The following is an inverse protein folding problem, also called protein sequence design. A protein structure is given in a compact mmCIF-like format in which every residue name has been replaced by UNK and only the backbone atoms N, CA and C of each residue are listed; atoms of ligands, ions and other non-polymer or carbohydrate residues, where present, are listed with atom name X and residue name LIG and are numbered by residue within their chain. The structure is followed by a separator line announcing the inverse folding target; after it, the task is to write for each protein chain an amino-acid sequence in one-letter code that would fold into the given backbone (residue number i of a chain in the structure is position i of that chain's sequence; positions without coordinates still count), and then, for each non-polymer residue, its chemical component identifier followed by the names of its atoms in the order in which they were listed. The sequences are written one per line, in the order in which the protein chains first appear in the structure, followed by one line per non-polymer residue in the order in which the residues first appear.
data_IF_634118822369
#
_entry.id   IF_634118822369
#
_cell.length_a   1.000
_cell.length_b   1.000
_cell.length_c   1.000
_cell.angle_alpha   90.00
_cell.angle_beta   90.00
_cell.angle_gamma   90.00
#
_symmetry.space_group_name_H-M   'P 1'
#
loop_
_entity.id
_entity.type
_entity.pdbx_description
1 polymer ?
#
# COMPACT_ATOMS: atom_id res chain seq x y z
N UNK A 1 44.89 -14.26 -21.33
CA UNK A 1 46.21 -14.51 -20.22
C UNK A 1 46.01 -13.82 -18.96
N UNK A 2 45.69 -14.13 -17.50
CA UNK A 2 45.43 -15.63 -16.71
C UNK A 2 45.34 -15.44 -15.62
N UNK A 3 44.17 -16.10 -15.30
CA UNK A 3 43.81 -15.95 -13.82
C UNK A 3 44.97 -16.65 -13.01
N UNK A 4 44.87 -16.42 -11.59
CA UNK A 4 44.06 -18.24 -10.91
C UNK A 4 43.71 -18.16 -9.51
N UNK A 5 42.52 -18.60 -9.35
CA UNK A 5 41.85 -19.03 -8.12
C UNK A 5 42.92 -19.37 -7.02
N UNK A 6 42.73 -19.40 -5.69
CA UNK A 6 42.53 -19.93 -4.83
C UNK A 6 41.60 -20.34 -4.08
N UNK A 7 41.07 -21.45 -3.73
CA UNK A 7 40.06 -21.65 -2.74
C UNK A 7 40.64 -22.03 -1.23
N UNK A 8 39.94 -21.89 -0.44
CA UNK A 8 40.71 -22.31 0.96
C UNK A 8 39.20 -22.17 2.26
N UNK A 9 38.23 -22.98 2.70
CA UNK A 9 37.75 -23.39 3.94
C UNK A 9 38.14 -23.88 4.91
N UNK A 10 37.72 -23.26 6.31
CA UNK A 10 37.88 -24.11 7.74
C UNK A 10 36.18 -24.30 8.29
N UNK A 11 35.95 -24.81 9.01
CA UNK A 11 35.04 -25.49 9.93
C UNK A 11 35.17 -25.56 10.97
N UNK A 12 35.04 -25.05 12.28
CA UNK A 12 34.80 -25.27 13.84
C UNK A 12 33.47 -24.69 14.41
N UNK A 13 32.62 -24.94 15.36
CA UNK A 13 32.56 -26.21 15.90
C UNK A 13 30.75 -26.72 16.32
N UNK A 14 29.95 -27.72 16.66
CA UNK A 14 29.00 -28.23 17.08
C UNK A 14 29.26 -27.64 18.59
N UNK A 15 28.25 -27.40 19.16
CA UNK A 15 27.80 -28.27 20.70
C UNK A 15 25.68 -28.56 20.72
N UNK A 16 26.17 -29.58 21.09
CA UNK A 16 25.01 -30.59 21.33
C UNK A 16 24.83 -30.93 23.08
N UNK A 17 23.41 -31.39 23.20
CA UNK A 17 23.03 -32.10 24.20
C UNK A 17 21.27 -31.61 24.52
N UNK A 18 20.61 -32.44 23.89
CA UNK A 18 20.17 -33.74 24.59
C UNK A 18 19.07 -33.86 25.56
N UNK A 19 17.66 -34.11 24.98
CA UNK A 19 16.62 -34.61 25.64
C UNK A 19 16.74 -35.67 26.84
N UNK A 20 16.35 -36.63 27.24
CA UNK A 20 14.35 -36.76 26.96
C UNK A 20 13.42 -36.46 28.27
N UNK A 21 12.19 -36.50 28.42
CA UNK A 21 11.26 -37.78 28.32
C UNK A 21 9.81 -38.09 27.94
N UNK A 22 9.40 -38.36 27.02
CA UNK A 22 7.80 -38.78 26.72
C UNK A 22 7.09 -39.54 28.31
N UNK A 23 6.22 -39.94 28.57
CA UNK A 23 4.93 -40.21 28.06
C UNK A 23 4.35 -40.86 28.96
N UNK A 24 3.05 -39.93 29.31
CA UNK A 24 1.86 -41.09 29.13
C UNK A 24 0.13 -39.97 29.03
N UNK A 25 -0.94 -41.05 28.31
CA UNK A 25 -1.76 -40.97 28.05
C UNK A 25 -2.58 -40.98 30.00
N UNK A 26 -4.38 -40.00 29.52
CA UNK A 26 -5.66 -40.82 29.19
C UNK A 26 -6.50 -40.01 29.96
N UNK A 27 -7.34 -39.69 29.09
CA UNK A 27 -9.08 -39.42 29.69
C UNK A 27 -9.59 -38.48 30.13
N UNK A 28 -10.30 -38.12 29.25
CA UNK A 28 -11.56 -36.92 29.82
C UNK A 28 -12.66 -37.75 30.03
N UNK A 29 -13.66 -37.51 30.82
CA UNK A 29 -15.00 -35.97 30.23
C UNK A 29 -15.31 -35.63 30.95
N UNK A 30 -15.93 -34.18 31.38
CA UNK A 30 -17.08 -33.63 31.16
C UNK A 30 -16.86 -32.05 31.46
N UNK A 31 -18.29 -31.60 31.23
CA UNK A 31 -18.20 -29.90 31.14
C UNK A 31 -18.85 -29.69 32.93
N UNK A 32 -19.24 -28.79 33.21
CA UNK A 32 -20.05 -27.93 33.87
C UNK A 32 -19.85 -26.50 34.58
N UNK A 33 -20.79 -25.80 34.36
CA UNK A 33 -20.53 -24.15 34.35
C UNK A 33 -20.71 -24.13 36.09
N UNK A 34 -19.56 -23.28 36.44
CA UNK A 34 -20.09 -22.09 37.23
C UNK A 34 -19.25 -21.06 37.74
N UNK A 35 -20.22 -19.82 37.42
CA UNK A 35 -19.78 -18.73 37.83
C UNK A 35 -19.16 -18.09 39.38
N UNK A 36 -18.17 -17.72 39.60
CA UNK A 36 -17.83 -16.51 40.55
C UNK A 36 -16.72 -16.14 40.39
N UNK A 37 -17.08 -14.98 40.34
CA UNK A 37 -15.86 -14.09 40.33
C UNK A 37 -15.65 -13.92 41.83
N UNK A 38 -14.06 -13.82 42.58
CA UNK A 38 -13.54 -12.70 43.14
C UNK A 38 -12.41 -12.64 43.07
N UNK A 39 -11.37 -11.41 42.57
CA UNK A 39 -9.65 -11.96 42.39
C UNK A 39 -9.97 -10.30 41.84
N UNK A 40 -10.48 -9.24 42.06
CA UNK A 40 -10.30 -7.88 42.39
C UNK A 40 -9.07 -7.82 43.45
N UNK A 41 -7.84 -7.24 43.34
CA UNK A 41 -7.50 -6.22 43.43
C UNK A 41 -5.97 -6.05 42.55
N UNK A 42 -5.23 -5.38 41.47
CA UNK A 42 -4.41 -4.98 40.93
C UNK A 42 -4.70 -4.40 39.21
N UNK A 43 -5.34 -5.49 38.75
CA UNK A 43 -5.48 -5.09 37.41
C UNK A 43 -6.01 -3.67 36.95
N UNK A 44 -6.54 -2.54 37.51
CA UNK A 44 -7.32 -1.51 37.37
C UNK A 44 -6.19 -0.19 36.99
N UNK A 45 -5.50 -0.06 36.48
CA UNK A 45 -4.69 0.40 36.10
C UNK A 45 -3.93 0.48 34.44
N UNK A 46 -4.97 0.30 33.58
CA UNK A 46 -4.62 1.35 32.16
C UNK A 46 -5.90 1.13 31.71
N UNK A 47 -6.46 2.70 30.95
CA UNK A 47 -7.52 2.48 29.85
C UNK A 47 -7.13 2.25 28.45
N UNK A 48 -7.61 1.02 28.51
CA UNK A 48 -7.30 1.10 27.03
C UNK A 48 -7.95 1.11 26.07
N UNK A 49 -7.51 2.73 25.12
CA UNK A 49 -8.61 3.16 24.10
C UNK A 49 -7.89 2.54 22.94
N UNK A 50 -8.86 1.89 22.50
CA UNK A 50 -8.63 1.21 21.00
C UNK A 50 -9.08 2.03 20.74
N UNK A 51 -7.95 2.73 19.71
CA UNK A 51 -7.64 3.65 18.51
C UNK A 51 -7.90 3.21 17.89
N UNK A 52 -9.81 3.59 16.88
CA UNK A 52 -9.94 3.63 15.40
C UNK A 52 -9.09 4.23 14.68
N UNK A 53 -9.00 3.87 12.98
CA UNK A 53 -8.18 4.96 12.38
C UNK A 53 -9.52 6.14 12.18
N UNK A 54 -8.50 6.76 11.64
CA UNK A 54 -10.05 8.29 11.55
C UNK A 54 -10.29 7.87 10.09
N UNK A 55 -11.50 8.33 9.79
CA UNK A 55 -12.29 8.35 8.69
C UNK A 55 -11.13 8.79 7.41
N UNK A 56 -10.06 9.66 7.52
CA UNK A 56 -8.98 9.80 6.31
C UNK A 56 -7.87 8.59 6.19
N UNK A 57 -7.69 7.82 7.81
CA UNK A 57 -6.68 6.72 7.88
C UNK A 57 -7.86 5.78 7.45
N UNK A 58 -8.75 5.52 7.33
CA UNK A 58 -9.48 4.36 6.65
C UNK A 58 -9.47 4.10 5.42
N UNK A 59 -10.06 5.64 4.97
CA UNK A 59 -10.34 5.81 3.63
C UNK A 59 -8.67 5.48 2.78
N UNK A 60 -7.44 6.26 3.45
CA UNK A 60 -6.41 5.74 2.90
C UNK A 60 -5.93 4.24 3.36
N UNK A 61 -5.99 3.58 4.25
CA UNK A 61 -6.10 1.91 3.98
C UNK A 61 -6.82 1.25 2.65
N UNK A 62 -8.01 1.39 2.78
CA UNK A 62 -8.97 1.15 2.19
C UNK A 62 -8.17 1.26 0.42
N UNK A 63 -8.31 2.26 -0.40
CA UNK A 63 -7.22 3.08 -1.59
C UNK A 63 -6.16 1.89 -1.19
N UNK A 64 -5.69 1.75 -0.30
CA UNK A 64 -4.04 0.64 -0.16
C UNK A 64 -4.52 -0.72 -0.89
N UNK A 65 -5.93 -1.04 -0.44
CA UNK A 65 -6.25 -2.31 -0.14
C UNK A 65 -6.86 -2.50 -1.66
N UNK A 66 -7.33 -1.86 -2.25
CA UNK A 66 -8.07 -1.74 -3.21
C UNK A 66 -7.00 -1.60 -4.67
N UNK A 67 -5.76 -1.15 -4.33
CA UNK A 67 -4.69 -1.00 -5.35
C UNK A 67 -4.44 -2.46 -5.74
N UNK A 68 -3.82 -3.07 -4.37
CA UNK A 68 -3.38 -4.34 -4.71
C UNK A 68 -4.34 -5.43 -4.45
N UNK A 69 -5.59 -4.88 -4.59
CA UNK A 69 -6.60 -6.20 -5.22
C UNK A 69 -6.59 -5.95 -6.51
N UNK A 70 -6.49 -5.01 -7.27
CA UNK A 70 -6.80 -4.45 -8.94
C UNK A 70 -5.05 -5.00 -9.65
N UNK A 71 -4.20 -4.93 -8.82
CA UNK A 71 -2.77 -5.31 -9.09
C UNK A 71 -2.60 -6.80 -9.41
N UNK A 72 -3.32 -7.61 -8.08
CA UNK A 72 -3.45 -9.36 -8.09
C UNK A 72 -4.55 -9.70 -9.30
N UNK A 73 -5.65 -8.63 -9.20
CA UNK A 73 -6.11 -9.63 -10.49
C UNK A 73 -5.45 -9.07 -11.82
N UNK A 74 -5.46 -8.23 -12.44
CA UNK A 74 -4.20 -7.94 -13.36
C UNK A 74 -3.17 -9.22 -13.68
N UNK A 75 -2.45 -9.00 -12.29
CA UNK A 75 -1.39 -10.41 -12.75
C UNK A 75 -1.77 -11.52 -12.39
N UNK A 76 -2.78 -12.09 -12.17
CA UNK A 76 -3.51 -13.24 -12.45
C UNK A 76 -4.00 -13.37 -13.73
N UNK A 77 -4.32 -12.30 -14.63
CA UNK A 77 -4.89 -12.55 -16.04
C UNK A 77 -3.62 -12.09 -16.67
N UNK A 78 -2.73 -11.91 -16.43
CA UNK A 78 -1.79 -11.75 -17.34
C UNK A 78 -0.73 -13.48 -16.61
N UNK A 79 -1.00 -13.79 -15.79
CA UNK A 79 -0.27 -15.09 -15.61
C UNK A 79 -0.89 -16.50 -16.42
N UNK A 80 -2.45 -16.19 -16.39
CA UNK A 80 -3.76 -16.90 -17.12
C UNK A 80 -2.62 -17.11 -18.69
N UNK A 81 -2.68 -15.76 -19.39
CA UNK A 81 -2.19 -15.55 -20.91
C UNK A 81 -1.08 -16.18 -20.77
N UNK A 82 0.06 -16.06 -20.32
CA UNK A 82 1.37 -16.68 -20.25
C UNK A 82 1.47 -18.06 -20.26
N UNK A 83 1.16 -19.05 -19.44
CA UNK A 83 0.03 -20.22 -18.83
C UNK A 83 -0.28 -20.72 -20.28
N UNK A 84 -1.36 -20.03 -20.89
CA UNK A 84 -1.73 -20.92 -21.89
C UNK A 84 -0.86 -20.83 -23.41
N UNK A 85 0.00 -19.47 -23.38
CA UNK A 85 1.30 -19.56 -24.28
C UNK A 85 2.12 -21.14 -24.08
N UNK A 86 2.73 -20.84 -22.62
CA UNK A 86 3.38 -22.04 -22.33
C UNK A 86 3.05 -23.37 -22.99
N UNK A 87 1.83 -23.70 -22.05
CA UNK A 87 1.12 -25.19 -22.33
C UNK A 87 1.27 -24.96 -24.52
N UNK A 88 0.69 -24.39 -24.90
CA UNK A 88 0.83 -24.17 -26.40
C UNK A 88 2.04 -24.01 -26.81
N UNK A 89 2.92 -23.75 -26.33
CA UNK A 89 4.56 -24.26 -26.48
C UNK A 89 4.92 -25.65 -26.53
N UNK A 90 4.54 -26.14 -25.25
CA UNK A 90 5.15 -27.85 -25.25
C UNK A 90 4.14 -28.64 -26.04
N UNK A 91 2.84 -28.08 -26.76
CA UNK A 91 2.48 -29.24 -27.76
C UNK A 91 3.03 -29.30 -28.99
N UNK A 92 4.24 -27.74 -28.94
CA UNK A 92 4.70 -27.66 -30.48
C UNK A 92 5.96 -27.86 -30.20
N UNK A 93 7.05 -28.99 -31.25
CA UNK A 93 8.09 -29.33 -30.89
C UNK A 93 9.57 -28.54 -31.35
N UNK A 94 8.85 -27.47 -30.76
CA UNK A 94 9.79 -26.24 -31.08
C UNK A 94 10.37 -25.60 -29.72
N UNK A 95 11.80 -26.07 -29.43
CA UNK A 95 12.33 -25.94 -28.13
C UNK A 95 13.09 -24.86 -27.92
N UNK A 96 13.52 -23.72 -28.29
CA UNK A 96 14.21 -22.88 -28.34
C UNK A 96 13.12 -21.20 -27.72
N UNK A 97 11.81 -21.43 -27.93
CA UNK A 97 10.70 -20.56 -27.41
C UNK A 97 10.24 -21.28 -26.55
N UNK A 98 10.37 -22.27 -25.91
CA UNK A 98 9.92 -23.70 -24.70
C UNK A 98 10.61 -22.88 -23.65
N UNK A 99 12.13 -22.63 -23.81
CA UNK A 99 12.64 -21.91 -22.10
C UNK A 99 11.83 -20.57 -21.81
N UNK A 100 11.95 -19.94 -22.47
CA UNK A 100 11.71 -18.40 -22.82
C UNK A 100 10.00 -18.12 -22.09
N UNK A 101 9.24 -19.14 -22.22
CA UNK A 101 7.89 -19.19 -21.93
C UNK A 101 8.21 -19.64 -20.46
N UNK A 102 9.16 -20.21 -20.07
CA UNK A 102 9.04 -21.33 -18.94
C UNK A 102 9.13 -20.24 -17.78
N UNK A 103 10.12 -19.16 -18.31
CA UNK A 103 10.95 -17.80 -17.29
C UNK A 103 9.96 -17.22 -16.95
N UNK A 104 8.92 -16.92 -18.33
CA UNK A 104 7.92 -16.03 -17.98
C UNK A 104 6.63 -16.45 -17.31
N UNK A 105 6.41 -18.06 -17.05
CA UNK A 105 5.71 -18.36 -16.03
C UNK A 105 6.39 -18.25 -14.86
N UNK A 106 7.48 -18.42 -14.52
CA UNK A 106 7.99 -18.68 -13.10
C UNK A 106 7.74 -16.91 -12.83
N UNK A 107 8.28 -16.14 -13.40
CA UNK A 107 8.28 -14.39 -13.09
C UNK A 107 6.97 -13.88 -13.05
N UNK A 108 5.70 -14.50 -13.50
CA UNK A 108 4.50 -13.80 -13.52
C UNK A 108 3.88 -14.90 -12.36
N UNK A 109 4.03 -16.18 -12.42
CA UNK A 109 3.75 -16.85 -10.95
C UNK A 109 4.39 -16.22 -9.75
N UNK A 110 5.41 -15.92 -9.53
CA UNK A 110 6.23 -14.86 -8.52
C UNK A 110 5.74 -13.92 -8.31
N UNK A 111 5.68 -12.60 -9.12
CA UNK A 111 4.55 -11.51 -9.21
C UNK A 111 2.85 -11.52 -8.40
N UNK A 112 1.92 -12.50 -8.88
CA UNK A 112 0.94 -13.19 -8.42
C UNK A 112 1.20 -13.40 -6.91
N UNK A 113 2.22 -14.07 -6.67
CA UNK A 113 2.83 -14.57 -4.88
C UNK A 113 2.64 -13.43 -4.27
N UNK A 114 3.51 -12.57 -4.91
CA UNK A 114 4.09 -11.62 -4.21
C UNK A 114 3.32 -10.40 -3.94
N UNK A 115 2.12 -10.19 -4.84
CA UNK A 115 1.62 -8.93 -4.95
C UNK A 115 0.25 -9.76 -3.34
N UNK A 116 -0.02 -11.09 -3.79
CA UNK A 116 -0.83 -11.65 -2.16
C UNK A 116 -0.08 -11.56 -1.39
N UNK A 117 0.99 -11.88 -1.26
CA UNK A 117 1.58 -11.57 0.40
C UNK A 117 1.69 -9.97 1.10
N UNK A 118 1.99 -9.12 -0.42
CA UNK A 118 1.47 -7.66 -0.07
C UNK A 118 0.25 -7.45 0.60
N UNK A 119 -0.97 -7.88 -0.29
CA UNK A 119 -2.11 -7.53 0.43
C UNK A 119 -2.96 -8.49 1.65
N UNK A 120 -2.09 -9.72 2.08
CA UNK A 120 -2.49 -9.79 3.08
C UNK A 120 -1.73 -9.57 4.32
N UNK A 121 -0.42 -8.73 3.84
CA UNK A 121 -0.53 -8.01 4.95
C UNK A 121 -0.74 -6.51 5.66
N UNK A 122 -2.27 -6.54 5.23
CA UNK A 122 -3.36 -5.34 5.40
C UNK A 122 -4.27 -5.72 5.28
N UNK A 123 -4.99 -6.79 4.59
CA UNK A 123 -6.43 -7.62 4.75
C UNK A 123 -6.22 -8.87 4.79
N UNK A 124 -7.14 -9.51 5.34
CA UNK A 124 -7.35 -11.39 5.31
C UNK A 124 -8.36 -11.36 3.81
N UNK A 125 -7.38 -12.39 2.71
CA UNK A 125 -7.71 -12.04 1.26
C UNK A 125 -8.81 -13.39 1.54
N UNK A 126 -10.44 -13.33 0.85
CA UNK A 126 -10.93 -14.56 0.49
C UNK A 126 -10.37 -15.87 0.27
N UNK A 127 -11.35 -17.06 0.47
CA UNK A 127 -11.35 -18.46 0.02
C UNK A 127 -10.68 -18.28 -1.04
N UNK A 128 -11.67 -17.58 -2.38
CA UNK A 128 -11.59 -17.88 -3.37
C UNK A 128 -10.06 -17.03 -4.45
N UNK A 129 -9.50 -15.90 -3.75
CA UNK A 129 -8.17 -15.01 -4.18
C UNK A 129 -7.20 -16.49 -3.57
N UNK A 130 -6.80 -17.00 -2.63
CA UNK A 130 -6.30 -18.27 -2.10
C UNK A 130 -6.02 -19.29 -2.99
N UNK A 131 -6.78 -19.83 -3.03
CA UNK A 131 -7.13 -20.87 -4.25
C UNK A 131 -6.79 -20.29 -5.43
N UNK A 132 -6.83 -19.10 -6.32
CA UNK A 132 -6.32 -18.78 -7.23
C UNK A 132 -4.75 -18.81 -7.03
N UNK A 133 -3.75 -17.88 -6.35
CA UNK A 133 -2.57 -18.68 -5.83
C UNK A 133 -2.08 -20.04 -5.97
N UNK A 134 -2.69 -20.61 -4.66
CA UNK A 134 -2.47 -22.56 -5.38
C UNK A 134 -2.69 -22.70 -6.60
N UNK A 135 -3.66 -22.47 -7.34
CA UNK A 135 -3.66 -22.94 -8.64
C UNK A 135 -2.65 -22.60 -9.17
N UNK A 136 -2.65 -21.28 -9.36
CA UNK A 136 -1.61 -20.22 -10.04
C UNK A 136 0.03 -21.24 -9.68
N UNK A 137 0.50 -21.47 -8.19
CA UNK A 137 1.43 -22.52 -8.23
C UNK A 137 1.75 -23.65 -8.92
N UNK A 138 0.34 -24.44 -9.02
CA UNK A 138 0.42 -25.76 -8.67
C UNK A 138 0.42 -25.70 -10.69
N UNK A 139 -0.26 -25.14 -11.07
CA UNK A 139 -0.17 -24.66 -12.16
C UNK A 139 1.31 -24.87 -13.25
N UNK A 140 2.27 -23.62 -12.86
CA UNK A 140 3.27 -23.04 -13.39
C UNK A 140 4.29 -24.42 -12.57
N UNK A 141 4.20 -24.52 -11.87
CA UNK A 141 5.17 -25.90 -11.26
C UNK A 141 4.40 -27.52 -12.41
N UNK A 142 3.33 -27.34 -12.45
CA UNK A 142 3.27 -28.69 -13.88
C UNK A 142 3.59 -28.11 -15.05
N UNK A 143 4.02 -26.90 -15.62
CA UNK A 143 4.53 -26.32 -16.81
C UNK A 143 6.39 -26.93 -17.09
N UNK A 144 6.30 -26.07 -15.94
CA UNK A 144 7.84 -26.22 -15.47
C UNK A 144 8.50 -27.87 -15.48
N UNK A 145 7.66 -28.68 -14.65
CA UNK A 145 8.60 -30.24 -14.15
C UNK A 145 8.10 -30.42 -16.43
N UNK A 146 7.24 -30.30 -16.68
CA UNK A 146 6.81 -31.10 -18.13
C UNK A 146 7.82 -30.82 -19.15
N UNK A 147 8.67 -29.37 -19.16
CA UNK A 147 9.79 -29.36 -20.04
C UNK A 147 10.96 -29.96 -19.38
N UNK A 148 11.11 -30.61 -18.15
CA UNK A 148 12.38 -31.16 -17.78
C UNK A 148 12.31 -32.70 -18.31
N UNK A 149 11.03 -33.33 -18.49
CA UNK A 149 10.26 -34.42 -18.93
C UNK A 149 10.73 -34.58 -20.29
N UNK A 150 10.51 -33.35 -20.67
CA UNK A 150 10.30 -33.63 -22.37
C UNK A 150 12.23 -33.46 -23.17
N UNK A 151 12.75 -33.25 -21.93
CA UNK A 151 14.58 -33.37 -22.46
C UNK A 151 14.71 -34.95 -21.90
N UNK A 152 13.78 -35.71 -21.88
CA UNK A 152 14.61 -37.24 -21.27
C UNK A 152 13.69 -38.23 -22.21
N UNK A 153 12.54 -38.34 -22.61
CA UNK A 153 11.88 -39.32 -23.24
C UNK A 153 11.13 -38.75 -24.06
N UNK A 154 11.95 -38.56 -25.21
CA UNK A 154 10.65 -38.91 -26.25
C UNK A 154 9.78 -40.19 -26.97
N UNK A 155 8.46 -40.15 -26.48
CA UNK A 155 7.95 -41.09 -27.09
C UNK A 155 7.50 -41.71 -25.96
N UNK A 156 6.76 -41.38 -24.68
CA UNK A 156 5.12 -42.26 -24.64
C UNK A 156 4.79 -41.36 -23.55
N UNK A 157 4.27 -40.30 -23.39
CA UNK A 157 2.64 -40.31 -23.15
C UNK A 157 1.71 -38.83 -23.57
N UNK A 158 1.08 -39.40 -24.22
CA UNK A 158 -0.20 -37.95 -24.85
C UNK A 158 -1.07 -38.44 -23.66
N UNK A 159 -0.57 -38.08 -22.19
CA UNK A 159 -1.37 -37.82 -20.95
C UNK A 159 -2.65 -36.76 -21.32
N UNK A 160 -3.47 -37.12 -22.11
CA UNK A 160 -4.70 -36.70 -22.11
C UNK A 160 -4.55 -35.61 -20.76
N UNK A 161 -4.75 -33.90 -21.41
CA UNK A 161 -4.79 -32.76 -20.36
C UNK A 161 -6.31 -33.01 -20.16
N UNK A 162 -6.58 -33.57 -18.76
CA UNK A 162 -7.95 -33.50 -18.23
C UNK A 162 -8.22 -31.82 -18.61
N UNK A 163 -9.56 -31.97 -19.16
CA UNK A 163 -9.80 -30.10 -19.30
C UNK A 163 -10.52 -29.35 -17.95
N UNK A 164 -9.66 -29.42 -17.04
CA UNK A 164 -9.94 -28.98 -15.51
C UNK A 164 -10.66 -27.24 -16.26
N UNK A 165 -10.78 -27.14 -16.90
CA UNK A 165 -11.38 -25.52 -17.16
C UNK A 165 -12.56 -25.67 -16.70
N UNK A 166 -13.31 -26.38 -16.14
CA UNK A 166 -14.85 -26.44 -15.49
C UNK A 166 -15.01 -26.29 -14.12
N UNK A 167 -13.92 -25.21 -12.93
CA UNK A 167 -14.45 -25.00 -12.33
C UNK A 167 -14.77 -23.65 -12.10
N UNK A 168 -15.17 -22.96 -12.98
CA UNK A 168 -15.95 -21.50 -13.28
C UNK A 168 -17.40 -21.52 -14.16
N UNK A 169 -18.12 -22.42 -14.56
CA UNK A 169 -19.23 -22.68 -15.03
C UNK A 169 -19.86 -23.94 -14.53
N UNK A 170 -20.83 -22.99 -13.81
CA UNK A 170 -22.05 -23.18 -13.48
C UNK A 170 -23.04 -24.51 -14.05
N UNK A 171 -23.57 -25.43 -13.42
CA UNK A 171 -24.31 -26.70 -13.41
C UNK A 171 -25.35 -26.45 -14.95
N UNK A 172 -24.84 -27.77 -16.08
CA UNK A 172 -25.71 -27.48 -17.03
C UNK A 172 -25.50 -29.12 -17.83
N UNK A 173 -26.04 -29.98 -17.50
CA UNK A 173 -26.37 -31.40 -18.47
C UNK A 173 -25.19 -31.52 -19.08
N UNK A 174 -24.67 -32.90 -18.15
CA UNK A 174 -24.21 -33.88 -19.35
C UNK A 174 -25.45 -34.57 -20.33
N UNK A 175 -24.90 -34.27 -21.32
CA UNK A 175 -26.00 -34.67 -22.58
C UNK A 175 -24.98 -36.26 -23.81
N UNK A 176 -25.20 -37.20 -23.51
CA UNK A 176 -24.42 -38.50 -23.78
C UNK A 176 -24.82 -38.86 -25.10
N UNK A 177 -23.77 -38.66 -26.15
CA UNK A 177 -23.34 -39.27 -27.78
C UNK A 177 -24.09 -40.01 -27.97
N UNK A 178 -25.17 -39.92 -29.09
CA UNK A 178 -25.81 -40.77 -29.96
C UNK A 178 -25.35 -40.84 -31.43
N UNK A 179 -24.88 -41.73 -31.59
CA UNK A 179 -24.75 -42.24 -33.21
C UNK A 179 -25.77 -42.43 -33.80
N UNK A 180 -25.93 -41.95 -35.13
CA UNK A 180 -26.83 -41.80 -35.92
C UNK A 180 -27.44 -41.59 -37.30
N UNK A 181 -26.92 -42.25 -37.75
CA UNK A 181 -27.76 -42.26 -39.36
C UNK A 181 -26.74 -41.61 -40.28
N UNK A 182 -26.25 -42.31 -41.51
CA UNK A 182 -25.99 -41.37 -42.92
C UNK A 182 -27.61 -41.20 -43.48
N UNK A 183 -27.74 -40.01 -43.49
CA UNK A 183 -28.92 -39.71 -44.63
C UNK A 183 -28.58 -39.22 -45.95
N UNK A 184 -28.07 -39.54 -46.80
CA UNK A 184 -27.97 -39.24 -48.34
C UNK A 184 -28.87 -37.47 -48.79
N UNK A 185 -28.38 -36.81 -48.79
CA UNK A 185 -29.54 -35.49 -49.06
C UNK A 185 -28.82 -35.08 -50.29
N UNK A 186 -29.99 -34.91 -50.87
CA UNK A 186 -29.83 -34.17 -52.81
C UNK A 186 -29.15 -33.17 -52.80
N UNK A 187 -27.98 -32.74 -53.58
CA UNK A 187 -26.95 -32.10 -53.64
C UNK A 187 -27.55 -30.76 -54.75
N UNK A 188 -28.58 -30.74 -55.09
CA UNK A 188 -28.96 -29.32 -56.14
C UNK A 188 -29.70 -28.31 -55.01
N UNK A 189 -30.49 -28.64 -53.88
CA UNK A 189 -31.16 -27.25 -52.83
C UNK A 189 -30.28 -26.59 -52.16
N UNK A 190 -28.88 -26.95 -51.93
CA UNK A 190 -27.69 -26.64 -51.05
C UNK A 190 -27.30 -25.20 -51.68
N UNK A 191 -26.89 -24.69 -52.50
CA UNK A 191 -25.77 -23.86 -53.22
C UNK A 191 -27.12 -22.99 -52.98
N UNK A 192 -28.22 -23.00 -53.25
CA UNK A 192 -29.01 -20.95 -52.73
C UNK A 192 -29.33 -21.03 -51.11
N UNK A 193 -29.27 -22.11 -50.32
CA UNK A 193 -29.14 -21.76 -49.21
C UNK A 193 -28.02 -21.25 -48.53
N UNK A 194 -26.95 -21.81 -48.64
CA UNK A 194 -25.45 -21.21 -48.33
C UNK A 194 -25.35 -20.13 -48.91
N UNK A 195 -25.70 -19.26 -50.14
CA UNK A 195 -26.05 -17.72 -50.39
C UNK A 195 -26.60 -17.05 -49.67
N UNK A 196 -28.04 -17.80 -49.19
CA UNK A 196 -28.66 -17.20 -48.39
C UNK A 196 -28.08 -16.78 -46.48
N UNK A 197 -27.92 -17.84 -46.41
CA UNK A 197 -26.64 -17.83 -45.21
C UNK A 197 -25.67 -16.87 -45.37
N UNK A 198 -24.71 -16.63 -46.49
CA UNK A 198 -23.64 -15.77 -46.14
C UNK A 198 -24.37 -14.35 -46.37
N UNK A 199 -24.87 -14.02 -47.13
CA UNK A 199 -25.72 -13.09 -47.62
C UNK A 199 -26.26 -12.46 -45.47
N UNK A 200 -26.43 -13.69 -44.77
CA UNK A 200 -27.51 -12.95 -43.97
C UNK A 200 -26.25 -12.85 -42.38
N UNK A 201 -24.58 -13.45 -42.90
CA UNK A 201 -24.04 -13.49 -41.88
C UNK A 201 -22.86 -12.05 -41.77
N UNK A 202 -23.12 -11.11 -43.31
CA UNK A 202 -22.69 -10.56 -43.57
C UNK A 202 -23.41 -9.15 -43.12
N UNK A 203 -24.77 -9.17 -43.40
CA UNK A 203 -25.68 -8.38 -42.45
C UNK A 203 -25.68 -8.44 -41.03
N UNK A 204 -25.17 -9.10 -40.44
CA UNK A 204 -24.95 -9.60 -39.18
C UNK A 204 -23.63 -9.06 -38.39
N UNK A 205 -22.54 -9.55 -39.63
CA UNK A 205 -21.28 -8.81 -39.33
C UNK A 205 -21.12 -7.07 -39.31
N UNK A 206 -22.00 -6.59 -40.43
CA UNK A 206 -21.89 -5.62 -40.34
C UNK A 206 -22.71 -4.84 -39.47
N UNK A 207 -23.82 -5.22 -38.93
CA UNK A 207 -24.70 -4.42 -37.89
C UNK A 207 -23.99 -4.74 -36.37
N UNK A 208 -23.44 -5.63 -36.07
CA UNK A 208 -21.81 -5.63 -35.09
C UNK A 208 -21.48 -4.61 -35.36
N UNK A 209 -20.57 -4.77 -36.52
CA UNK A 209 -19.43 -3.79 -36.29
C UNK A 209 -19.84 -2.42 -36.17
N UNK A 210 -21.57 -2.02 -36.59
CA UNK A 210 -22.00 -0.47 -36.63
C UNK A 210 -22.18 -0.44 -34.87
N UNK A 211 -22.95 -1.45 -34.16
CA UNK A 211 -22.88 -1.28 -32.76
C UNK A 211 -21.86 -0.76 -31.95
N UNK A 212 -20.65 -1.81 -32.22
CA UNK A 212 -19.35 -1.13 -31.82
C UNK A 212 -18.78 0.03 -31.98
N UNK A 213 -19.09 0.49 -33.32
CA UNK A 213 -18.51 1.96 -33.36
C UNK A 213 -19.74 2.55 -33.15
N UNK A 214 -20.68 2.47 -32.64
CA UNK A 214 -21.40 3.41 -31.71
C UNK A 214 -21.39 3.22 -29.96
N UNK A 215 -21.11 2.18 -29.61
CA UNK A 215 -20.42 1.85 -28.31
C UNK A 215 -19.09 2.48 -28.19
N UNK A 216 -18.20 2.67 -29.13
CA UNK A 216 -16.65 3.10 -28.89
C UNK A 216 -17.48 4.94 -28.39
N UNK A 217 -17.76 5.37 -29.86
CA UNK A 217 -18.03 6.52 -29.99
C UNK A 217 -19.19 7.22 -29.03
N UNK A 218 -20.23 6.53 -27.86
CA UNK A 218 -20.50 6.77 -26.46
C UNK A 218 -19.74 6.53 -25.15
N UNK A 219 -18.42 5.65 -25.29
CA UNK A 219 -17.50 5.80 -24.39
C UNK A 219 -16.59 6.88 -24.63
N UNK A 220 -16.11 7.15 -25.93
CA UNK A 220 -15.40 8.82 -26.41
C UNK A 220 -16.09 9.99 -25.83
N UNK A 221 -17.01 9.99 -26.10
CA UNK A 221 -17.84 11.27 -25.07
C UNK A 221 -17.99 11.09 -23.69
N UNK A 222 -17.91 10.01 -23.31
CA UNK A 222 -17.79 9.70 -21.46
C UNK A 222 -16.35 10.06 -21.05
N UNK A 223 -15.87 9.72 -21.71
CA UNK A 223 -14.61 10.35 -21.14
C UNK A 223 -13.79 11.77 -21.79
N UNK A 224 -14.44 11.91 -23.16
CA UNK A 224 -14.13 13.79 -22.99
C UNK A 224 -14.81 14.39 -21.48
N UNK A 225 -16.10 14.48 -21.12
CA UNK A 225 -16.94 14.78 -20.66
C UNK A 225 -15.97 14.63 -18.77
N UNK A 226 -15.50 13.51 -18.80
CA UNK A 226 -14.48 13.43 -17.61
C UNK A 226 -13.32 14.31 -17.65
N UNK A 227 -12.60 14.13 -18.86
CA UNK A 227 -11.75 15.23 -18.74
C UNK A 227 -11.96 16.62 -18.75
N UNK A 228 -12.72 16.74 -19.17
CA UNK A 228 -13.56 18.42 -18.92
C UNK A 228 -13.59 18.58 -17.25
N UNK A 229 -14.19 18.04 -16.95
CA UNK A 229 -14.50 17.54 -15.19
C UNK A 229 -13.44 17.77 -14.64
N UNK A 230 -12.18 16.91 -15.17
CA UNK A 230 -11.22 16.89 -14.25
C UNK A 230 -10.26 18.14 -14.35
N UNK A 231 -10.35 18.59 -15.80
CA UNK A 231 -9.83 20.23 -15.64
C UNK A 231 -10.57 21.11 -14.93
N UNK A 232 -11.69 21.17 -14.98
CA UNK A 232 -12.30 21.95 -14.09
C UNK A 232 -11.90 21.72 -12.61
N UNK A 233 -12.32 20.66 -11.86
CA UNK A 233 -11.34 20.66 -10.88
C UNK A 233 -10.44 20.91 -10.52
N UNK A 234 -8.96 20.64 -11.24
CA UNK A 234 -8.41 20.78 -11.11
C UNK A 234 -7.77 22.37 -11.18
N UNK A 235 -8.44 23.41 -12.12
CA UNK A 235 -8.58 24.69 -11.92
C UNK A 235 -9.22 25.58 -11.09
N UNK A 236 -9.99 24.81 -10.42
CA UNK A 236 -10.64 25.41 -9.32
C UNK A 236 -9.79 25.03 -7.83
N UNK A 237 -9.00 23.97 -7.93
CA UNK A 237 -7.87 23.65 -6.94
C UNK A 237 -6.82 24.52 -6.97
N UNK A 238 -6.33 24.61 -7.88
CA UNK A 238 -5.12 26.02 -8.14
C UNK A 238 -5.82 27.23 -7.95
N UNK A 239 -6.76 27.48 -8.34
CA UNK A 239 -7.08 29.23 -8.03
C UNK A 239 -7.22 29.04 -6.29
N UNK A 240 -8.15 28.21 -5.64
CA UNK A 240 -8.33 28.49 -4.39
C UNK A 240 -6.90 28.01 -3.07
N UNK A 241 -5.75 27.39 -4.13
CA UNK A 241 -4.32 27.55 -3.26
C UNK A 241 -3.95 28.07 -3.66
N UNK A 242 -3.69 29.10 -5.05
CA UNK A 242 -3.55 30.71 -5.57
C UNK A 242 -3.50 31.55 -4.14
N UNK A 243 -5.09 31.61 -3.90
CA UNK A 243 -5.97 31.87 -2.96
C UNK A 243 -5.36 32.50 -1.33
N UNK A 244 -5.08 30.99 -0.93
CA UNK A 244 -4.51 30.73 0.17
C UNK A 244 -2.82 31.04 0.49
N UNK A 245 -2.07 30.94 -0.79
CA UNK A 245 -0.35 31.75 -0.69
C UNK A 245 -0.77 32.66 -0.73
N UNK A 246 -1.68 33.96 -1.21
CA UNK A 246 -1.47 35.44 -0.73
C UNK A 246 -2.09 35.25 0.13
N UNK A 247 -3.08 35.24 0.25
CA UNK A 247 -3.18 35.70 1.82
C UNK A 247 -1.91 35.17 2.92
N UNK A 248 -1.22 34.18 2.66
CA UNK A 248 -0.31 33.48 3.47
C UNK A 248 0.65 34.49 3.52
N UNK A 249 1.59 34.63 2.15
CA UNK A 249 2.41 36.12 2.01
C UNK A 249 2.08 36.94 2.54
N UNK A 250 0.57 37.65 2.23
CA UNK A 250 0.50 39.03 3.27
C UNK A 250 0.77 38.90 4.70
N UNK A 251 -0.03 38.22 5.11
CA UNK A 251 0.28 37.90 7.04
C UNK A 251 1.79 37.78 7.06
N UNK A 252 2.62 36.94 6.80
CA UNK A 252 4.24 37.20 6.46
C UNK A 252 4.72 38.39 5.97
N UNK A 253 4.13 39.41 4.76
CA UNK A 253 5.03 40.56 5.45
C UNK A 253 4.08 41.61 6.58
N UNK A 254 2.88 41.35 6.82
CA UNK A 254 2.62 42.46 8.22
C UNK A 254 3.70 41.86 9.16
N UNK A 255 3.68 40.29 9.78
CA UNK A 255 4.69 39.98 10.57
C UNK A 255 6.10 40.67 10.56
N UNK A 256 6.29 40.53 9.00
CA UNK A 256 7.72 41.08 9.42
C UNK A 256 7.74 42.82 9.44
N UNK A 257 6.84 43.21 8.71
CA UNK A 257 6.52 44.90 9.39
C UNK A 257 6.52 44.99 11.15
N UNK A 258 5.61 44.23 11.62
CA UNK A 258 5.66 44.42 13.48
C UNK A 258 7.24 43.78 13.69
N UNK A 259 7.67 43.02 13.41
CA UNK A 259 9.00 42.78 13.68
C UNK A 259 9.88 43.95 13.86
N UNK A 260 10.33 44.83 12.35
CA UNK A 260 10.91 45.49 12.42
C UNK A 260 10.73 46.96 13.34
N UNK A 261 9.33 46.72 13.50
CA UNK A 261 8.80 48.15 14.65
C UNK A 261 9.04 47.84 15.80
N UNK A 262 9.17 46.70 16.10
CA UNK A 262 9.53 45.77 17.40
C UNK A 262 10.83 46.21 17.65
N UNK A 263 11.52 45.81 17.09
CA UNK A 263 13.20 46.17 17.00
C UNK A 263 13.93 47.48 17.11
N UNK A 264 13.05 48.32 16.31
CA UNK A 264 13.08 49.84 16.32
C UNK A 264 12.83 50.39 17.95
N UNK A 265 11.47 50.21 17.84
CA UNK A 265 10.82 50.41 19.42
C UNK A 265 12.37 49.88 20.74
N UNK A 266 12.36 48.84 20.58
CA UNK A 266 13.40 48.43 21.52
C UNK A 266 14.59 48.96 21.60
N UNK A 267 14.80 49.06 20.34
CA UNK A 267 16.47 49.86 20.65
C UNK A 267 16.05 51.82 20.84
N UNK A 268 15.32 52.27 20.76
CA UNK A 268 14.48 53.25 21.20
C UNK A 268 14.86 52.95 22.68
N UNK A 269 13.96 52.34 23.19
CA UNK A 269 14.02 52.20 24.43
C UNK A 269 15.20 51.79 25.02
N UNK A 270 15.91 50.96 24.54
CA UNK A 270 17.43 51.08 25.02
C UNK A 270 18.53 52.35 25.29
N UNK A 271 18.14 52.73 24.17
CA UNK A 271 19.39 54.11 23.78
C UNK A 271 18.47 55.41 25.46
N UNK A 272 17.39 55.03 25.45
CA UNK A 272 16.63 56.31 26.53
C UNK A 272 17.04 55.79 28.02
N UNK A 273 17.40 54.67 27.67
CA UNK A 273 17.88 54.04 29.36
C UNK A 273 19.10 54.29 29.24
N UNK A 274 20.06 54.41 28.18
CA UNK A 274 21.40 54.60 28.68
C UNK A 274 21.64 56.21 28.93
N UNK A 275 20.85 56.97 27.82
CA UNK A 275 20.55 58.55 28.58
C UNK A 275 20.48 59.06 29.68
N UNK A 276 19.45 58.22 30.21
CA UNK A 276 19.20 58.76 31.82
C UNK A 276 19.93 57.74 32.72
N UNK A 277 21.11 57.47 32.21
CA UNK A 277 22.61 56.71 33.10
C UNK A 277 23.41 57.77 32.95
N UNK A 278 23.32 57.94 32.07
CA UNK A 278 24.41 59.46 31.60
C UNK A 278 24.24 60.52 32.69
N UNK A 279 22.65 60.71 32.36
CA UNK A 279 22.65 62.05 33.07
C UNK A 279 22.27 61.78 35.08
N UNK A 280 22.20 60.55 35.11
CA UNK A 280 22.11 60.25 35.85
C UNK A 280 23.90 60.05 37.05
N UNK A 281 24.68 59.87 36.32
CA UNK A 281 26.13 59.81 36.78
C UNK A 281 26.64 61.16 36.86
N UNK A 282 26.19 62.00 36.07
CA UNK A 282 26.59 63.48 36.34
C UNK A 282 26.16 64.00 37.58
N UNK A 283 24.52 63.47 37.63
CA UNK A 283 24.06 63.89 39.42
C UNK A 283 24.79 63.04 40.45
N UNK A 284 25.48 62.05 40.48
CA UNK A 284 25.98 61.24 41.53
C UNK A 284 27.38 61.66 41.41
N UNK A 285 28.10 61.91 40.23
CA UNK A 285 29.64 62.59 40.29
C UNK A 285 29.10 63.98 41.06
N UNK A 286 28.14 64.39 40.81
CA UNK A 286 27.71 66.00 41.65
C UNK A 286 27.94 66.04 43.10
N UNK A 287 27.14 64.62 42.94
CA UNK A 287 26.64 64.40 44.55
C UNK A 287 28.57 63.71 45.47
N UNK A 288 28.81 63.05 45.03
CA UNK A 288 30.16 62.63 45.30
C UNK A 288 31.60 63.61 45.31
N UNK A 289 31.21 64.40 44.99
CA UNK A 289 32.19 66.14 44.91
C UNK A 289 32.23 66.61 45.73
N UNK A 290 30.70 66.73 46.32
CA UNK A 290 30.02 68.09 47.20
C UNK A 290 30.18 67.33 48.80
N UNK A 291 31.25 65.90 48.79
CA UNK A 291 31.32 66.18 50.52
C UNK A 291 32.46 65.63 50.56
N UNK A 292 33.36 66.76 50.72
CA UNK A 292 34.79 67.24 51.62
C UNK A 292 34.33 68.18 53.09
N UNK A 293 33.24 67.28 53.81
CA UNK A 293 33.68 67.86 55.39
C UNK A 293 33.49 67.23 55.97
N UNK A 294 34.74 66.83 57.39
CA UNK A 294 34.26 65.50 58.41
C UNK A 294 33.47 65.49 59.66
N UNK A 295 32.48 64.42 59.50
CA UNK A 295 32.14 64.53 61.61
C UNK A 295 31.73 63.52 61.70
N UNK A 296 32.68 62.86 61.99
CA UNK A 296 32.89 62.26 63.77
C UNK A 296 31.20 61.50 64.32
N UNK A 297 31.73 59.93 64.04
CA UNK A 297 31.40 59.00 65.24
C UNK A 297 30.16 58.89 65.43
N UNK A 298 30.03 57.85 64.96
CA UNK A 298 29.13 56.31 65.55
C UNK A 298 28.27 56.17 66.69
N UNK A 299 27.80 55.40 67.00
CA UNK A 299 27.52 53.52 65.97
C UNK A 299 26.01 52.97 66.27
N UNK A 300 26.06 51.79 65.46
CA UNK A 300 25.93 50.34 65.35
C UNK A 300 24.54 49.76 65.39
N UNK A 301 24.20 49.10 64.17
CA UNK A 301 23.23 47.72 64.50
C UNK A 301 21.89 47.25 65.16
N UNK A 302 20.96 46.72 63.96
CA UNK A 302 20.94 45.29 63.78
C UNK A 302 20.17 44.96 62.93
N UNK A 303 20.19 44.24 61.96
CA UNK A 303 19.40 43.57 61.04
C UNK A 303 17.90 42.81 61.39
N UNK A 304 17.04 42.67 60.25
CA UNK A 304 16.85 41.19 59.93
C UNK A 304 15.93 41.10 58.57
N UNK A 305 16.17 39.68 57.59
CA UNK A 305 15.92 39.17 56.85
C UNK A 305 14.11 39.43 55.87
N UNK A 306 15.44 39.49 55.05
CA UNK A 306 14.75 38.55 53.64
C UNK A 306 12.93 38.53 53.47
N UNK A 307 12.27 38.71 52.55
CA UNK A 307 11.57 38.10 51.21
C UNK A 307 11.13 37.81 50.59
N UNK A 308 12.05 36.71 49.45
CA UNK A 308 11.36 36.37 48.33
C UNK A 308 10.31 36.56 48.03
N UNK A 309 9.73 36.97 46.36
CA UNK A 309 8.80 36.60 45.70
C UNK A 309 8.46 35.81 45.45
N UNK A 310 7.67 34.93 45.39
CA UNK A 310 7.10 33.46 44.66
C UNK A 310 7.08 33.59 43.27
N UNK A 311 7.85 32.77 42.66
CA UNK A 311 7.73 32.04 41.20
C UNK A 311 5.76 32.00 40.55
N UNK A 312 5.20 32.46 39.92
CA UNK A 312 4.10 31.63 39.53
C UNK A 312 4.45 31.64 37.90
N UNK A 313 4.85 30.26 37.81
CA UNK A 313 4.59 29.73 36.34
C UNK A 313 3.25 29.50 35.65
N UNK A 314 2.65 30.21 34.86
CA UNK A 314 1.40 30.35 33.71
C UNK A 314 2.23 29.34 32.54
N UNK A 315 1.83 28.23 32.32
CA UNK A 315 2.26 28.21 31.36
C UNK A 315 0.33 27.39 31.17
N UNK A 316 0.13 26.76 29.71
CA UNK A 316 -1.27 26.73 28.84
C UNK A 316 -2.69 27.53 29.04
N UNK A 317 -2.85 28.18 27.59
CA UNK A 317 -3.27 26.66 26.57
C UNK A 317 -3.38 27.49 25.23
N UNK A 318 -1.91 26.43 24.56
CA UNK A 318 -2.84 26.76 22.45
C UNK A 318 -4.17 26.05 22.36
N UNK A 319 -4.85 26.76 21.52
CA UNK A 319 -5.28 26.16 20.28
C UNK A 319 -5.55 26.88 18.97
#
# INVERSE_FOLDING_TARGET
MAEPEVQGSEAVKLQEQASPDEENVDLSPQQEANTSQVGEEDALRKSQRTRKLTEKGQALHEDRVNKLQCRFKTNCDKWKVIAKQAKRALNVPSNASLQDHIVRVQNASGEVKQTYHEWRSYDTPDRDTRRRVDTCHAVSVKIILKEEESGKYTAKRLTHWSEAGSVFQSAASHRSKRAGSAITCSSHSSKSSAKKQEAAAELAATEATLKVMQEMEREQRQFENLEVENRKRLAQQEAENAEKQRTLEERRRQIERLETVKKMEAAKACLKVYKQESTSDEEISDLLHSKSKPKEAAPYLCATRGHKPATCNKCYTRR
#
